data_IF_056569932497
#
_entry.id   IF_056569932497
#
_cell.length_a   1.000
_cell.length_b   1.000
_cell.length_c   1.000
_cell.angle_alpha   90.00
_cell.angle_beta   90.00
_cell.angle_gamma   90.00
#
_symmetry.space_group_name_H-M   'P 1'
#
loop_
_entity.id
_entity.type
_entity.pdbx_description
1 polymer ?
#
# COMPACT_ATOMS: atom_id res chain seq x y z
N UNK A 1 -8.20 9.74 -15.23
CA UNK A 1 -6.83 9.93 -15.12
C UNK A 1 -6.80 10.49 -13.46
N UNK A 2 -7.41 11.76 -13.35
CA UNK A 2 -7.43 12.79 -12.42
C UNK A 2 -7.97 12.20 -10.82
N UNK A 3 -8.96 11.54 -11.15
CA UNK A 3 -9.35 10.78 -10.13
C UNK A 3 -8.18 9.69 -9.85
N UNK A 4 -8.19 8.62 -10.19
CA UNK A 4 -6.77 7.57 -10.39
C UNK A 4 -5.83 7.96 -9.52
N UNK A 5 -5.30 9.32 -9.75
CA UNK A 5 -4.32 9.77 -9.43
C UNK A 5 -4.26 9.90 -8.02
N UNK A 6 -5.31 10.27 -7.26
CA UNK A 6 -5.04 9.85 -5.76
C UNK A 6 -4.64 8.77 -5.23
N UNK A 7 -5.62 7.70 -6.20
CA UNK A 7 -5.40 6.15 -5.57
C UNK A 7 -3.34 6.08 -5.95
N UNK A 8 -3.28 6.45 -7.04
CA UNK A 8 -2.15 6.07 -7.19
C UNK A 8 -1.01 6.81 -6.51
N UNK A 9 -1.34 7.90 -6.01
CA UNK A 9 -0.85 8.91 -4.87
C UNK A 9 -0.50 7.72 -3.56
N UNK A 10 -1.69 7.39 -3.36
CA UNK A 10 -1.70 7.05 -2.01
C UNK A 10 -0.52 5.41 -1.90
N UNK A 11 -0.45 4.57 -3.29
CA UNK A 11 0.28 3.65 -3.79
C UNK A 11 2.09 4.04 -3.55
N UNK A 12 2.03 5.71 -4.16
CA UNK A 12 3.49 5.95 -4.17
C UNK A 12 3.77 6.08 -2.50
N UNK A 13 3.14 6.75 -1.33
CA UNK A 13 2.99 7.02 -0.20
C UNK A 13 3.35 5.59 1.22
N UNK A 14 2.64 4.31 0.09
CA UNK A 14 2.64 3.18 0.85
C UNK A 14 4.13 2.47 0.22
N UNK A 15 4.50 2.47 -0.91
CA UNK A 15 5.65 2.14 -1.45
C UNK A 15 6.84 2.69 -0.63
N UNK A 16 7.16 3.71 -0.30
CA UNK A 16 8.21 4.54 0.75
C UNK A 16 7.56 3.64 2.04
N UNK A 17 6.74 3.79 2.89
CA UNK A 17 6.65 3.09 3.83
C UNK A 17 6.55 2.18 4.37
N UNK A 18 6.65 0.67 3.34
CA UNK A 18 6.72 -0.69 3.54
C UNK A 18 8.16 -0.45 3.09
N UNK A 19 8.95 -0.09 1.84
CA UNK A 19 10.21 -0.60 1.69
C UNK A 19 11.12 0.50 2.16
N UNK A 20 10.63 1.52 3.06
CA UNK A 20 11.85 2.55 3.41
C UNK A 20 11.72 2.29 4.67
N UNK A 21 10.22 3.24 5.49
CA UNK A 21 10.45 3.56 6.61
C UNK A 21 10.07 2.47 7.71
N UNK A 22 9.24 1.65 7.08
CA UNK A 22 8.93 0.38 7.84
C UNK A 22 9.85 -0.51 8.33
N UNK A 23 11.24 -0.72 7.47
CA UNK A 23 12.24 -1.22 8.01
C UNK A 23 13.29 -0.54 8.49
N UNK A 24 13.28 0.43 8.54
CA UNK A 24 14.54 1.74 9.57
C UNK A 24 13.62 1.51 10.70
N UNK A 25 12.38 1.50 11.01
CA UNK A 25 11.41 1.31 12.31
C UNK A 25 11.81 0.22 13.07
N UNK A 26 11.74 -1.09 12.00
CA UNK A 26 11.80 -2.46 12.66
C UNK A 26 13.55 -2.67 13.42
N UNK A 27 14.66 -1.79 12.25
CA UNK A 27 16.10 -1.66 12.81
C UNK A 27 16.38 -0.51 13.72
N UNK A 28 15.30 -0.04 14.48
CA UNK A 28 15.84 1.20 15.09
C UNK A 28 15.16 0.29 16.70
N UNK A 29 14.77 -0.55 16.77
CA UNK A 29 14.33 -0.95 18.01
C UNK A 29 15.34 -1.91 19.10
N UNK A 30 16.18 -0.90 19.90
CA UNK A 30 16.73 -1.60 20.61
C UNK A 30 16.76 -3.15 21.77
N UNK A 31 15.07 -3.05 21.64
CA UNK A 31 14.40 -3.57 22.69
C UNK A 31 14.30 -5.51 21.61
N UNK A 32 14.71 -5.49 20.45
CA UNK A 32 14.34 -6.32 19.39
C UNK A 32 16.03 -7.12 19.36
N UNK A 33 16.83 -6.66 19.84
CA UNK A 33 18.16 -7.42 20.79
C UNK A 33 18.87 -7.27 19.57
N UNK A 34 20.45 -8.32 19.43
CA UNK A 34 21.39 -7.95 18.49
C UNK A 34 20.43 -8.97 17.23
N UNK A 35 19.21 -9.09 16.99
CA UNK A 35 18.53 -9.20 15.35
C UNK A 35 18.26 -8.86 14.82
N UNK A 36 17.87 -7.52 15.43
CA UNK A 36 17.73 -6.26 14.59
C UNK A 36 17.67 -5.86 13.17
N UNK A 37 19.21 -5.93 12.75
CA UNK A 37 20.06 -6.30 11.57
C UNK A 37 18.92 -7.56 10.68
N UNK A 38 18.70 -8.54 10.81
CA UNK A 38 17.80 -9.74 10.54
C UNK A 38 16.61 -9.21 10.10
N UNK A 39 15.90 -9.16 11.02
CA UNK A 39 14.52 -8.69 11.12
C UNK A 39 14.16 -7.58 10.09
N UNK A 40 15.36 -6.45 9.42
CA UNK A 40 14.62 -5.61 8.26
C UNK A 40 15.04 -6.74 7.14
N UNK A 41 15.93 -7.76 6.86
CA UNK A 41 16.35 -8.73 6.21
C UNK A 41 14.88 -9.70 5.80
N UNK A 42 14.26 -9.93 6.99
CA UNK A 42 13.29 -10.95 6.94
C UNK A 42 11.64 -10.18 6.79
N UNK A 43 11.50 -8.94 7.43
CA UNK A 43 10.69 -8.30 7.19
C UNK A 43 10.54 -8.05 5.23
N UNK A 44 11.86 -7.58 4.68
CA UNK A 44 11.55 -7.78 3.06
C UNK A 44 10.56 -8.81 2.86
N UNK A 45 11.33 -9.91 3.36
CA UNK A 45 11.00 -11.51 2.65
C UNK A 45 9.24 -11.74 2.74
N UNK A 46 9.28 -11.20 3.66
CA UNK A 46 7.89 -11.41 4.36
C UNK A 46 6.91 -10.43 3.79
N UNK A 47 6.83 -9.45 3.10
CA UNK A 47 6.16 -8.27 1.94
C UNK A 47 6.36 -8.96 0.64
N UNK A 48 7.17 -9.59 0.37
CA UNK A 48 7.28 -10.21 -1.05
C UNK A 48 6.85 -11.60 -0.59
N UNK A 49 6.58 -12.14 -0.10
CA UNK A 49 5.62 -13.39 0.56
C UNK A 49 4.05 -13.32 0.22
N UNK A 50 3.85 -11.66 0.77
CA UNK A 50 2.42 -11.01 0.95
C UNK A 50 2.02 -10.70 -0.50
N UNK A 51 3.11 -9.95 -1.32
CA UNK A 51 2.86 -9.87 -2.79
C UNK A 51 2.50 -11.00 -3.94
N UNK A 52 3.45 -11.58 -3.32
CA UNK A 52 2.90 -12.75 -4.41
C UNK A 52 1.90 -14.06 -4.29
N UNK A 53 1.43 -13.72 -2.84
CA UNK A 53 0.27 -14.41 -2.69
C UNK A 53 -1.10 -13.84 -3.13
N UNK A 54 -0.77 -12.26 -2.44
CA UNK A 54 -1.83 -11.36 -3.14
C UNK A 54 -1.84 -11.57 -4.52
N UNK A 55 -0.75 -10.80 -5.45
CA UNK A 55 -0.47 -11.04 -6.58
C UNK A 55 -1.38 -12.45 -7.93
N UNK A 56 -0.88 -13.41 -7.14
CA UNK A 56 -1.76 -14.75 -7.59
C UNK A 56 -3.00 -15.00 -6.90
N UNK A 57 -3.66 -14.67 -5.59
CA UNK A 57 -5.12 -14.94 -5.65
C UNK A 57 -5.53 -14.31 -6.34
N UNK A 58 -5.54 -13.22 -6.24
CA UNK A 58 -6.60 -11.99 -6.54
C UNK A 58 -6.44 -11.25 -7.99
N UNK A 59 -5.21 -11.72 -8.77
CA UNK A 59 -4.92 -11.80 -10.15
C UNK A 59 -5.94 -12.69 -10.87
N UNK A 60 -5.81 -13.99 -9.95
CA UNK A 60 -6.93 -14.97 -11.03
C UNK A 60 -8.27 -14.40 -10.46
N UNK A 61 -8.93 -13.93 -9.20
CA UNK A 61 -10.05 -13.98 -8.93
C UNK A 61 -10.44 -12.83 -10.20
N UNK A 62 -9.64 -11.62 -10.16
CA UNK A 62 -10.05 -10.33 -10.77
C UNK A 62 -10.01 -11.37 -12.48
N UNK A 63 -9.67 -11.74 -12.92
CA UNK A 63 -9.84 -12.80 -14.16
C UNK A 63 -11.50 -13.25 -14.29
N UNK A 64 -12.55 -13.56 -12.97
CA UNK A 64 -13.45 -14.32 -13.04
C UNK A 64 -14.39 -13.45 -12.77
N UNK A 65 -15.42 -13.19 -14.04
CA UNK A 65 -16.45 -11.95 -14.43
C UNK A 65 -17.56 -12.19 -13.28
N UNK A 66 -17.60 -12.45 -12.26
CA UNK A 66 -17.94 -12.59 -10.96
C UNK A 66 -17.85 -11.65 -10.17
N UNK A 67 -16.63 -11.53 -9.95
CA UNK A 67 -16.29 -10.74 -8.78
C UNK A 67 -15.44 -9.29 -9.17
N UNK A 68 -15.59 -8.06 -9.25
CA UNK A 68 -15.26 -7.20 -10.18
C UNK A 68 -13.95 -6.73 -9.08
N UNK A 69 -13.37 -5.63 -9.25
CA UNK A 69 -12.26 -4.79 -8.82
C UNK A 69 -11.94 -4.69 -7.30
N UNK A 70 -13.59 -3.88 -7.07
CA UNK A 70 -13.88 -3.43 -5.83
C UNK A 70 -13.65 -4.37 -4.48
N UNK A 71 -13.93 -5.31 -4.34
CA UNK A 71 -13.43 -6.56 -3.31
C UNK A 71 -12.55 -6.59 -3.24
N UNK A 72 -11.30 -6.63 -4.21
CA UNK A 72 -9.72 -7.06 -4.17
C UNK A 72 -9.32 -5.63 -3.42
N UNK A 73 -9.91 -4.24 -4.12
CA UNK A 73 -9.44 -2.79 -3.34
C UNK A 73 -10.03 -3.11 -2.00
N UNK A 74 -11.20 -3.25 -1.29
CA UNK A 74 -11.54 -3.44 -0.11
C UNK A 74 -10.47 -4.26 0.61
N UNK A 75 -10.40 -5.80 0.17
CA UNK A 75 -9.45 -6.30 0.89
C UNK A 75 -8.45 -5.96 1.08
N UNK A 76 -7.13 -5.18 0.16
CA UNK A 76 -6.48 -4.35 0.21
C UNK A 76 -6.38 -3.25 1.43
N UNK A 77 -7.15 -2.25 1.49
CA UNK A 77 -6.98 -1.53 2.23
C UNK A 77 -7.60 -1.97 3.64
N UNK A 78 -8.11 -2.99 3.80
CA UNK A 78 -8.78 -3.35 5.27
C UNK A 78 -7.58 -4.05 5.32
N UNK A 79 -6.49 -4.55 4.87
CA UNK A 79 -5.44 -5.38 5.55
C UNK A 79 -4.14 -4.28 5.48
N UNK A 80 -4.12 -3.31 4.69
CA UNK A 80 -3.19 -2.11 4.92
C UNK A 80 -3.65 -1.13 6.15
N UNK A 81 -5.01 -1.34 7.01
CA UNK A 81 -5.83 -0.45 7.95
C UNK A 81 -5.35 -1.31 9.39
N UNK A 82 -5.55 -2.78 9.16
CA UNK A 82 -4.87 -3.42 10.48
C UNK A 82 -3.20 -3.27 10.62
N UNK A 83 -2.38 -3.20 9.62
CA UNK A 83 -1.13 -3.61 9.07
C UNK A 83 -0.62 -2.00 9.99
N UNK A 84 -1.47 -0.98 9.90
CA UNK A 84 -0.70 0.53 10.04
C UNK A 84 -1.64 0.74 11.49
N UNK A 85 -2.65 -0.21 12.01
CA UNK A 85 -2.59 -0.28 13.36
C UNK A 85 -2.15 -1.00 14.74
N UNK A 86 -1.71 -2.56 14.04
CA UNK A 86 -0.56 -3.04 14.27
C UNK A 86 0.80 -2.74 14.56
N UNK A 87 1.76 -2.00 13.74
CA UNK A 87 2.57 -0.85 13.70
C UNK A 87 2.59 0.20 14.81
N UNK A 88 1.39 1.16 14.56
CA UNK A 88 1.23 2.02 15.81
C UNK A 88 0.97 1.45 17.03
N UNK A 89 0.51 0.09 17.43
CA UNK A 89 0.72 -0.96 18.91
C UNK A 89 1.93 -0.79 19.25
N UNK A 90 2.59 -1.68 18.42
CA UNK A 90 3.55 -2.43 18.42
C UNK A 90 5.24 -1.69 18.14
N UNK A 91 5.50 -0.53 17.59
CA UNK A 91 6.59 0.30 17.10
C UNK A 91 6.44 1.67 18.29
N UNK A 92 7.57 1.84 18.79
CA UNK A 92 7.85 3.27 19.51
C UNK A 92 7.87 4.46 18.42
N UNK A 93 7.14 5.58 18.84
CA UNK A 93 6.80 6.72 17.80
C UNK A 93 8.24 7.53 17.09
N UNK A 94 8.88 7.52 17.50
CA UNK A 94 10.31 7.81 17.48
C UNK A 94 10.92 6.86 16.50
N UNK A 95 10.73 5.72 16.10
CA UNK A 95 11.24 4.55 15.75
C UNK A 95 11.98 5.39 13.59
N UNK A 96 11.37 6.05 13.31
CA UNK A 96 11.50 6.31 11.60
C UNK A 96 12.54 7.61 11.78
N UNK A 97 12.82 8.24 13.27
CA UNK A 97 13.77 9.15 12.83
C UNK A 97 14.75 9.51 14.35
N UNK A 98 14.83 7.70 14.64
CA UNK A 98 15.72 7.54 16.14
C UNK A 98 17.41 7.81 15.24
N UNK A 99 17.94 7.68 16.33
CA UNK A 99 19.79 8.36 16.12
C UNK A 99 20.15 6.78 15.83
N UNK A 100 21.26 6.76 15.15
CA UNK A 100 21.93 5.61 14.59
C UNK A 100 22.19 4.28 15.52
N UNK A 101 22.07 5.14 17.05
CA UNK A 101 21.73 4.01 18.29
C UNK A 101 20.43 3.18 18.51
N UNK A 102 19.77 3.22 17.91
CA UNK A 102 18.43 3.51 18.06
C UNK A 102 17.19 3.78 18.95
N UNK A 103 16.23 3.32 19.18
CA UNK A 103 15.54 4.13 20.61
C UNK A 103 14.81 2.79 21.20
N UNK A 104 14.64 3.14 22.66
CA UNK A 104 14.93 2.62 23.67
C UNK A 104 13.11 2.78 24.36
N UNK A 105 12.71 3.91 23.50
CA UNK A 105 11.67 4.62 23.90
C UNK A 105 10.46 2.99 24.19
N UNK A 106 8.98 3.53 24.75
CA UNK A 106 7.74 2.26 24.76
C UNK A 106 7.12 2.61 23.68
N UNK A 107 6.84 1.42 22.83
CA UNK A 107 5.79 1.44 22.11
C UNK A 107 4.53 1.24 22.94
N UNK A 108 3.33 0.89 22.73
CA UNK A 108 1.77 0.53 23.52
C UNK A 108 1.85 -0.64 23.75
N UNK A 109 2.25 -1.56 23.28
CA UNK A 109 2.25 -2.67 23.69
C UNK A 109 3.64 -3.08 23.64
N UNK A 110 4.32 -4.19 24.35
CA UNK A 110 5.71 -4.57 24.38
C UNK A 110 6.01 -5.06 22.73
N UNK A 111 7.27 -4.48 22.75
CA UNK A 111 7.27 -5.11 20.75
C UNK A 111 7.58 -6.12 20.54
N UNK A 112 6.54 -6.56 19.75
CA UNK A 112 7.16 -8.01 19.56
C UNK A 112 7.43 -8.54 18.09
N UNK A 113 8.72 -9.19 17.64
CA UNK A 113 9.20 -9.75 16.14
C UNK A 113 8.40 -10.06 15.28
N UNK A 114 7.18 -11.07 16.09
CA UNK A 114 6.55 -11.68 15.21
C UNK A 114 5.08 -10.58 14.79
N UNK A 115 4.52 -10.14 15.42
CA UNK A 115 3.55 -8.69 15.34
C UNK A 115 4.36 -8.23 14.10
N UNK A 116 5.73 -7.78 14.34
CA UNK A 116 6.56 -6.89 13.02
C UNK A 116 6.59 -7.45 11.35
N UNK A 117 6.85 -8.70 12.11
CA UNK A 117 6.78 -9.70 10.45
C UNK A 117 5.21 -9.88 9.81
N UNK A 118 4.22 -9.92 10.60
CA UNK A 118 2.95 -10.48 10.31
C UNK A 118 2.70 -8.90 9.95
N UNK A 119 3.04 -7.51 10.12
CA UNK A 119 2.40 -6.44 9.56
C UNK A 119 3.50 -6.33 8.09
N UNK A 120 4.33 -7.02 8.09
CA UNK A 120 5.75 -7.11 6.84
C UNK A 120 4.46 -7.51 5.80
N UNK A 121 4.27 -9.07 6.37
CA UNK A 121 3.57 -9.59 5.34
C UNK A 121 1.75 -9.09 4.81
N UNK A 122 1.29 -8.22 5.79
CA UNK A 122 -0.54 -7.51 5.91
C UNK A 122 0.13 -6.34 4.71
N UNK A 123 1.10 -5.77 4.84
CA UNK A 123 1.51 -4.40 4.04
C UNK A 123 1.43 -5.36 2.43
N UNK A 124 2.91 -6.09 1.80
CA UNK A 124 3.05 -6.70 0.52
C UNK A 124 1.40 -7.38 0.44
N UNK A 125 0.90 -7.76 1.05
CA UNK A 125 -0.52 -8.76 0.45
C UNK A 125 -1.47 -7.01 0.25
N UNK A 126 -1.31 -6.16 0.99
CA UNK A 126 -2.30 -4.81 0.44
C UNK A 126 -1.62 -4.03 -0.74
N UNK A 127 -0.55 -4.25 -0.69
CA UNK A 127 0.00 -3.35 -2.09
C UNK A 127 -0.16 -4.16 -3.24
N UNK A 128 -0.15 -5.64 -2.89
CA UNK A 128 -0.20 -6.67 -4.25
C UNK A 128 -2.17 -6.53 -5.01
N UNK A 129 -2.93 -6.35 -3.82
CA UNK A 129 -4.22 -6.12 -4.00
C UNK A 129 -4.15 -4.72 -4.63
N UNK A 130 -3.55 -3.58 -4.55
CA UNK A 130 -3.56 -1.83 -4.88
C UNK A 130 -3.26 -2.18 -6.07
N UNK A 131 -1.99 -2.36 -6.72
CA UNK A 131 -1.52 -2.75 -7.66
C UNK A 131 -1.94 -3.44 -8.68
N UNK A 132 -2.29 -4.56 -8.73
CA UNK A 132 -3.21 -5.08 -9.36
C UNK A 132 -4.36 -4.90 -9.81
N UNK A 133 -5.75 -4.03 -9.27
CA UNK A 133 -6.13 -3.70 -9.47
C UNK A 133 -6.08 -2.14 -10.34
N UNK A 134 -4.98 -1.64 -9.95
CA UNK A 134 -4.39 -0.14 -10.71
C UNK A 134 -4.48 -0.68 -12.11
N UNK A 135 -3.36 -1.91 -11.83
CA UNK A 135 -3.25 -2.06 -13.31
C UNK A 135 -4.23 -2.47 -14.42
N UNK A 136 -4.65 -3.38 -13.61
CA UNK A 136 -6.14 -3.67 -14.37
C UNK A 136 -7.21 -2.97 -15.05
N UNK A 137 -7.50 -1.84 -13.81
CA UNK A 137 -8.25 -0.59 -14.40
C UNK A 137 -7.77 0.72 -15.24
N UNK A 138 -6.66 0.24 -15.25
CA UNK A 138 -5.73 1.28 -16.35
C UNK A 138 -5.75 0.52 -17.74
N UNK A 139 -5.52 -0.61 -17.48
CA UNK A 139 -5.19 -0.91 -18.97
C UNK A 139 -6.70 -1.45 -19.56
N UNK A 140 -7.87 -1.27 -18.91
CA UNK A 140 -9.37 -2.01 -19.62
C UNK A 140 -9.66 -0.28 -20.04
N UNK A 141 -9.53 0.94 -19.08
CA UNK A 141 -9.58 2.15 -19.35
C UNK A 141 -9.45 2.79 -20.78
N UNK A 142 -7.51 2.50 -20.80
CA UNK A 142 -6.88 2.94 -21.97
C UNK A 142 -6.05 1.85 -22.65
N UNK A 143 -6.80 1.40 -23.26
CA UNK A 143 -6.29 -0.08 -23.67
C UNK A 143 -5.81 0.27 -25.08
N UNK A 144 -6.43 1.24 -26.18
CA UNK A 144 -5.47 1.72 -27.20
C UNK A 144 -4.30 2.46 -26.81
N UNK A 145 -4.65 3.94 -25.71
CA UNK A 145 -3.35 4.72 -25.32
C UNK A 145 -2.68 4.38 -24.13
N UNK A 146 -2.22 2.81 -23.90
CA UNK A 146 -1.73 2.50 -22.53
C UNK A 146 -0.59 2.64 -22.23
N UNK A 147 0.38 2.77 -22.74
CA UNK A 147 1.97 3.42 -22.44
C UNK A 147 1.67 4.72 -22.07
N UNK A 148 1.27 6.38 -22.37
CA UNK A 148 0.51 7.14 -21.95
C UNK A 148 0.40 7.45 -20.47
N UNK A 149 -0.95 5.96 -20.47
CA UNK A 149 -1.16 6.56 -19.08
C UNK A 149 -0.63 5.57 -17.95
N UNK A 150 -0.09 4.53 -18.48
CA UNK A 150 1.33 4.02 -17.47
C UNK A 150 2.13 5.01 -17.39
N UNK A 151 2.47 5.38 -17.98
CA UNK A 151 3.71 6.90 -17.42
C UNK A 151 2.94 7.99 -17.01
N UNK A 152 2.00 8.60 -16.92
CA UNK A 152 1.48 9.58 -15.98
C UNK A 152 1.47 8.46 -14.10
N UNK A 153 0.59 7.19 -14.86
CA UNK A 153 0.36 6.64 -12.88
C UNK A 153 1.76 6.79 -12.71
N UNK A 154 2.82 6.05 -13.31
CA UNK A 154 4.67 5.70 -12.45
C UNK A 154 4.90 7.41 -12.41
N UNK A 155 4.86 8.16 -12.71
CA UNK A 155 5.26 10.04 -12.52
C UNK A 155 4.67 10.18 -11.28
N UNK A 156 3.05 9.93 -11.04
CA UNK A 156 2.85 10.19 -10.20
C UNK A 156 3.54 9.53 -8.38
N UNK A 157 3.34 8.23 -9.04
CA UNK A 157 3.25 7.46 -7.79
C UNK A 157 4.74 7.72 -7.15
N UNK A 158 5.90 7.89 -8.11
CA UNK A 158 6.96 8.37 -8.05
C UNK A 158 7.47 9.75 -7.60
N UNK A 159 7.20 10.69 -7.44
CA UNK A 159 6.32 12.00 -6.69
C UNK A 159 6.23 12.16 -5.31
N UNK A 160 4.83 10.89 -5.66
CA UNK A 160 4.12 10.49 -3.85
C UNK A 160 5.63 9.91 -3.39
N UNK A 161 6.06 9.25 -3.63
CA UNK A 161 7.46 8.22 -2.94
C UNK A 161 8.50 9.26 -2.63
N UNK A 162 8.78 9.74 -3.40
CA UNK A 162 10.10 10.69 -3.44
C UNK A 162 9.46 12.13 -2.29
N UNK A 163 8.20 12.38 -2.20
CA UNK A 163 8.02 13.35 -1.12
C UNK A 163 7.57 12.43 0.42
N UNK A 164 7.46 11.32 0.33
CA UNK A 164 7.52 10.34 1.60
C UNK A 164 8.59 9.90 1.96
N UNK A 165 9.41 9.60 1.21
CA UNK A 165 11.42 9.31 1.76
C UNK A 165 11.67 10.93 2.75
N UNK A 166 11.25 12.03 1.59
CA UNK A 166 11.83 13.36 2.12
C UNK A 166 10.88 13.70 3.27
N UNK A 167 10.04 13.50 3.92
CA UNK A 167 9.28 13.62 4.96
C UNK A 167 9.33 12.25 5.99
N UNK A 168 9.77 11.59 5.39
CA UNK A 168 9.56 10.29 6.54
C UNK A 168 11.34 10.66 7.78
N UNK A 169 11.98 11.61 7.22
CA UNK A 169 13.17 11.64 8.14
C UNK A 169 13.31 12.75 9.01
N UNK A 170 11.86 13.03 8.96
CA UNK A 170 11.21 14.39 9.99
C UNK A 170 10.04 14.08 10.57
N UNK A 171 9.04 13.46 10.27
CA UNK A 171 8.48 12.79 10.62
C UNK A 171 7.97 11.96 11.84
N UNK A 172 6.92 11.95 12.83
CA UNK A 172 6.96 10.59 13.83
C UNK A 172 5.79 9.46 13.12
N UNK A 173 6.10 8.44 13.58
CA UNK A 173 5.52 7.73 12.96
C UNK A 173 3.91 7.56 13.18
N UNK A 174 3.31 7.74 14.06
CA UNK A 174 2.21 7.86 14.19
C UNK A 174 1.33 9.14 12.90
N UNK A 175 2.75 10.11 12.42
CA UNK A 175 2.12 11.19 11.36
C UNK A 175 2.17 10.53 10.20
N UNK A 176 2.82 10.02 9.73
CA UNK A 176 2.97 9.02 8.62
C UNK A 176 2.29 7.72 8.44
N UNK A 177 1.63 7.28 9.67
CA UNK A 177 0.18 6.43 9.56
C UNK A 177 -0.98 7.34 9.18
N UNK A 178 -1.58 8.63 9.87
CA UNK A 178 -1.95 9.23 9.87
C UNK A 178 -2.08 9.69 7.98
N UNK A 179 -1.43 9.77 7.73
CA UNK A 179 -1.29 10.55 6.06
C UNK A 179 -1.52 8.55 5.52
N UNK A 180 -0.97 7.98 5.78
CA UNK A 180 -1.61 6.20 5.35
C UNK A 180 -2.91 6.32 5.55
N UNK A 181 -3.83 6.43 6.24
CA UNK A 181 -5.15 6.03 6.68
C UNK A 181 -5.95 7.49 5.67
N UNK A 182 -5.55 8.56 5.82
CA UNK A 182 -6.55 9.29 4.88
C UNK A 182 -6.04 9.20 3.67
N UNK A 183 -5.17 9.10 3.12
CA UNK A 183 -4.78 8.99 1.57
C UNK A 183 -5.46 7.62 1.00
N UNK A 184 -5.03 6.66 2.04
CA UNK A 184 -5.83 5.02 1.84
C UNK A 184 -6.91 5.24 1.84
N UNK A 185 -7.72 5.59 2.39
CA UNK A 185 -9.43 6.12 2.16
C UNK A 185 -9.77 6.83 1.43
N UNK A 186 -9.06 8.32 0.76
CA UNK A 186 -9.59 8.72 -0.69
C UNK A 186 -9.08 8.28 -1.42
N UNK A 187 -8.36 7.25 -1.50
CA UNK A 187 -7.59 6.76 -2.55
C UNK A 187 -8.69 5.60 -2.96
N UNK A 188 -8.88 4.98 -1.97
CA UNK A 188 -10.32 3.56 -2.16
C UNK A 188 -11.69 4.12 -2.54
N UNK A 189 -12.16 5.49 -2.17
CA UNK A 189 -13.30 5.84 -2.95
C UNK A 189 -12.73 6.40 -3.96
N UNK A 190 -11.71 7.00 -4.22
CA UNK A 190 -11.73 7.67 -5.67
C UNK A 190 -11.64 6.40 -7.14
N UNK A 191 -10.97 5.16 -6.09
CA UNK A 191 -10.99 4.04 -7.49
C UNK A 191 -12.34 3.60 -7.48
N UNK A 192 -12.92 3.32 -6.19
CA UNK A 192 -14.74 2.30 -6.86
C UNK A 192 -15.37 3.79 -7.75
N UNK A 193 -15.22 4.84 -7.12
CA UNK A 193 -16.19 5.90 -8.28
C UNK A 193 -15.44 5.60 -9.34
N UNK A 194 -14.16 5.58 -10.36
CA UNK A 194 -14.04 5.32 -11.63
C UNK A 194 -14.49 3.98 -11.70
N UNK A 195 -14.05 2.97 -10.75
CA UNK A 195 -14.66 1.78 -11.62
C UNK A 195 -16.35 1.59 -11.72
N UNK A 196 -16.53 2.34 -11.31
CA UNK A 196 -18.20 2.50 -11.43
C UNK A 196 -18.73 3.41 -12.65
N UNK A 197 -18.11 4.48 -12.96
CA UNK A 197 -18.29 5.12 -13.85
C UNK A 197 -17.81 4.40 -15.10
N UNK A 198 -16.68 3.83 -14.92
CA UNK A 198 -16.09 2.76 -16.22
C UNK A 198 -17.30 1.49 -16.25
N UNK A 199 -17.76 0.96 -15.29
CA UNK A 199 -19.22 0.24 -15.59
C UNK A 199 -20.47 0.70 -16.51
N UNK A 200 -20.65 1.62 -16.22
CA UNK A 200 -21.76 2.46 -16.60
C UNK A 200 -21.54 2.90 -18.10
N UNK A 201 -20.22 2.99 -18.39
CA UNK A 201 -19.78 3.15 -19.33
C UNK A 201 -19.95 2.14 -20.67
N UNK A 202 -19.47 1.14 -20.03
CA UNK A 202 -19.94 -0.49 -21.00
C UNK A 202 -21.46 -0.25 -20.70
N UNK A 203 -21.87 -0.44 -19.92
CA UNK A 203 -23.39 -0.76 -20.12
C UNK A 203 -24.12 -0.10 -21.14
N UNK A 204 -24.08 1.41 -21.32
CA UNK A 204 -24.29 2.28 -22.16
C UNK A 204 -23.95 2.33 -23.05
N UNK A 205 -22.66 1.12 -23.72
CA UNK A 205 -22.24 1.10 -25.19
C UNK A 205 -22.74 -0.21 -25.29
N UNK A 206 -22.93 -1.17 -24.49
CA UNK A 206 -23.99 -2.61 -25.01
C UNK A 206 -25.05 -2.32 -25.42
N UNK A 207 -26.05 -1.17 -24.62
CA UNK A 207 -27.43 -1.21 -25.40
C UNK A 207 -27.28 -0.06 -26.57
N UNK A 208 -26.51 0.77 -26.89
CA UNK A 208 -26.46 1.09 -28.44
C UNK A 208 -26.01 0.09 -29.68
N UNK A 209 -25.42 -1.28 -29.35
CA UNK A 209 -25.08 -1.83 -30.07
C UNK A 209 -26.14 -3.34 -29.94
N UNK A 210 -26.96 -3.47 -29.40
CA UNK A 210 -28.15 -4.18 -29.22
C UNK A 210 -28.89 -3.47 -29.97
N UNK A 211 -29.19 -2.10 -30.77
CA UNK A 211 -30.27 -1.70 -31.62
C UNK A 211 -29.58 -1.78 -33.30
#
# INVERSE_FOLDING_TARGET
MLLLSVTTAYTGLELTFFSGVYGTCIGAINKFGTEEKSLIGLSGIFIGIGEILGGSLFGLLSKNNRFGRNPVVLLGILMHFIAFYLIFLNMPGDAPIAPVEGTDSSAYIQPSKEVALLCSFLLGLGDSCFNTQLLSILGFLYSEDSAPAFAVFKFVQSICAALAFFYSNYLLLHWQLLVMVIFGFLGTISFFTVEWEAAAVVARGSDYRSI
#
